data_IF_643264467138
#
_entry.id   IF_643264467138
#
_cell.length_a   1.000
_cell.length_b   1.000
_cell.length_c   1.000
_cell.angle_alpha   90.00
_cell.angle_beta   90.00
_cell.angle_gamma   90.00
#
_symmetry.space_group_name_H-M   'P 1'
#
loop_
_entity.id
_entity.type
_entity.pdbx_description
1 polymer ?
#
# COMPACT_ATOMS: atom_id res chain seq x y z
N UNK A 1 20.88 -3.03 -17.64
CA UNK A 1 20.03 -2.58 -17.18
C UNK A 1 20.08 -2.80 -15.68
N UNK A 2 20.78 -2.00 -14.71
CA UNK A 2 20.23 -1.85 -13.73
C UNK A 2 19.41 -1.77 -12.92
N UNK A 3 18.46 -2.60 -12.66
CA UNK A 3 17.02 -2.66 -11.35
C UNK A 3 17.83 -1.63 -10.52
N UNK A 4 16.88 -0.41 -10.45
CA UNK A 4 16.90 0.04 -9.40
C UNK A 4 16.54 -0.58 -8.11
N UNK A 5 17.46 -0.25 -6.97
CA UNK A 5 17.13 -0.93 -5.59
C UNK A 5 16.42 -0.20 -5.12
N UNK A 6 15.09 -0.62 -4.68
CA UNK A 6 14.23 0.02 -3.59
C UNK A 6 14.74 -0.64 -2.83
N UNK A 7 14.45 -0.03 -1.20
CA UNK A 7 14.43 -0.04 0.09
C UNK A 7 13.19 0.37 0.97
N UNK A 8 12.59 -0.98 1.18
CA UNK A 8 11.75 -0.74 2.38
C UNK A 8 12.72 -0.68 3.93
N UNK A 9 12.13 0.03 4.66
CA UNK A 9 13.01 0.23 5.91
C UNK A 9 11.45 0.51 6.99
N UNK A 10 11.23 -0.70 8.24
CA UNK A 10 10.75 -0.55 9.21
C UNK A 10 10.98 0.01 10.54
N UNK A 11 10.99 1.21 11.05
CA UNK A 11 11.39 1.80 12.31
C UNK A 11 10.64 2.20 13.02
N UNK A 12 11.01 1.67 14.59
CA UNK A 12 9.73 2.38 15.62
C UNK A 12 9.46 3.47 15.67
N UNK A 13 10.39 4.79 15.12
CA UNK A 13 9.70 5.98 15.00
C UNK A 13 9.32 6.67 14.09
N UNK A 14 8.41 6.03 13.42
CA UNK A 14 7.33 5.94 12.77
C UNK A 14 5.82 6.17 13.15
N UNK A 15 5.97 5.52 14.47
CA UNK A 15 4.63 6.08 15.87
C UNK A 15 4.37 7.66 15.66
N UNK A 16 4.70 8.81 15.01
CA UNK A 16 4.79 9.95 15.03
C UNK A 16 3.61 9.85 13.62
N UNK A 17 3.05 9.55 13.47
CA UNK A 17 2.28 9.29 11.81
C UNK A 17 1.04 9.18 12.73
N UNK A 18 0.36 10.80 12.64
CA UNK A 18 -0.95 10.91 13.14
C UNK A 18 -1.48 11.34 12.10
N UNK A 19 -2.56 10.28 11.38
CA UNK A 19 -3.54 10.68 10.16
C UNK A 19 -5.01 10.49 10.62
N UNK A 20 -6.04 11.17 10.03
CA UNK A 20 -7.56 11.15 10.12
C UNK A 20 -7.58 10.02 9.55
N UNK A 21 -7.22 9.10 7.97
CA UNK A 21 -7.15 8.88 7.30
C UNK A 21 -7.36 7.15 7.78
N UNK A 22 -8.24 6.57 6.98
CA UNK A 22 -8.46 4.84 7.50
C UNK A 22 -7.24 4.19 6.59
N UNK A 23 -6.95 3.13 7.51
CA UNK A 23 -5.60 2.08 7.65
C UNK A 23 -5.69 1.63 5.85
N UNK A 24 -7.00 1.49 5.41
CA UNK A 24 -7.36 1.14 4.05
C UNK A 24 -6.25 2.24 3.15
N UNK A 25 -6.77 3.34 3.18
CA UNK A 25 -6.48 4.60 2.55
C UNK A 25 -4.44 4.69 2.58
N UNK A 26 -4.23 4.70 4.54
CA UNK A 26 -2.86 4.85 4.54
C UNK A 26 -2.13 3.56 3.59
N UNK A 27 -2.19 2.31 3.68
CA UNK A 27 -2.07 1.50 3.35
C UNK A 27 -1.79 1.42 1.69
N UNK A 28 -3.07 2.07 1.13
CA UNK A 28 -3.21 2.37 -0.50
C UNK A 28 -2.19 3.00 -1.01
N UNK A 29 -1.59 3.88 -0.11
CA UNK A 29 -0.28 4.97 -0.15
C UNK A 29 1.08 4.21 -0.51
N UNK A 30 1.13 3.10 -0.45
CA UNK A 30 1.90 2.55 -0.96
C UNK A 30 1.96 2.39 -2.49
N UNK A 31 1.09 2.62 -3.24
CA UNK A 31 0.51 3.03 -4.71
C UNK A 31 0.78 4.53 -5.18
N UNK A 32 1.90 5.45 -4.89
CA UNK A 32 1.47 6.87 -4.94
C UNK A 32 0.85 6.93 -6.55
N UNK A 33 2.08 6.40 -7.44
CA UNK A 33 1.85 6.49 -8.82
C UNK A 33 0.10 6.31 -9.42
N UNK A 34 -0.12 5.18 -9.09
CA UNK A 34 -1.79 4.56 -9.42
C UNK A 34 -2.97 5.73 -8.78
N UNK A 35 -2.53 6.40 -7.43
CA UNK A 35 -3.58 6.86 -7.04
C UNK A 35 -3.32 8.59 -7.99
N UNK A 36 -2.14 8.81 -7.91
CA UNK A 36 -2.33 10.07 -8.77
C UNK A 36 -2.50 10.16 -10.41
N UNK A 37 -2.76 8.90 -10.56
CA UNK A 37 -3.33 8.26 -12.10
C UNK A 37 -4.72 8.53 -12.11
N UNK A 38 -5.24 8.12 -11.03
CA UNK A 38 -6.45 8.01 -10.81
C UNK A 38 -7.68 9.18 -10.30
N UNK A 39 -6.61 10.22 -9.82
CA UNK A 39 -6.86 11.58 -9.52
C UNK A 39 -7.25 11.95 -10.87
N UNK A 40 -5.96 11.68 -11.50
CA UNK A 40 -5.73 12.44 -12.96
C UNK A 40 -7.56 11.91 -13.81
N UNK A 41 -7.25 10.70 -13.92
CA UNK A 41 -8.61 10.31 -14.68
C UNK A 41 -9.77 10.53 -14.20
N UNK A 42 -10.36 10.51 -12.56
CA UNK A 42 -11.12 11.37 -12.30
C UNK A 42 -11.78 12.79 -12.53
N UNK A 43 -10.79 13.52 -12.70
CA UNK A 43 -10.51 14.83 -12.90
C UNK A 43 -11.17 15.46 -14.58
N UNK A 44 -9.98 14.08 -16.02
CA UNK A 44 -10.53 14.27 -16.87
C UNK A 44 -12.35 13.89 -17.55
N UNK A 45 -12.94 12.64 -16.72
CA UNK A 45 -14.33 12.58 -16.57
C UNK A 45 -15.08 13.44 -15.90
N UNK A 46 -14.51 14.59 -15.04
CA UNK A 46 -15.55 15.27 -15.01
C UNK A 46 -15.86 16.15 -15.52
N UNK A 47 -14.33 16.74 -16.65
CA UNK A 47 -14.01 17.67 -18.07
C UNK A 47 -15.04 17.01 -19.31
N UNK A 48 -15.26 15.64 -18.80
CA UNK A 48 -15.62 14.73 -20.57
C UNK A 48 -16.98 15.32 -19.88
N UNK A 49 -17.84 15.41 -18.95
CA UNK A 49 -19.18 15.62 -18.64
C UNK A 49 -19.73 17.08 -19.89
N UNK A 50 -18.60 18.20 -19.74
CA UNK A 50 -18.98 19.26 -20.86
C UNK A 50 -18.83 19.38 -21.47
N UNK A 51 -17.02 18.97 -22.00
CA UNK A 51 -16.34 19.15 -23.17
C UNK A 51 -15.41 17.71 -23.72
N UNK A 52 -16.37 17.29 -25.00
CA UNK A 52 -15.86 16.33 -25.59
C UNK A 52 -14.97 16.66 -27.04
N UNK A 53 -13.61 16.18 -26.63
CA UNK A 53 -12.95 16.80 -27.74
C UNK A 53 -11.80 15.45 -27.96
N UNK A 54 -10.77 15.36 -28.61
CA UNK A 54 -10.31 14.13 -29.38
C UNK A 54 -9.14 13.97 -28.37
N UNK A 55 -8.33 15.04 -27.95
CA UNK A 55 -7.47 15.65 -27.34
C UNK A 55 -7.80 14.77 -25.67
N UNK A 56 -8.96 15.00 -24.86
CA UNK A 56 -9.40 14.37 -23.59
C UNK A 56 -9.64 12.94 -24.03
N UNK A 57 -9.88 12.23 -25.31
CA UNK A 57 -10.00 10.81 -25.12
C UNK A 57 -9.02 10.33 -25.42
N UNK A 58 -7.52 10.88 -26.07
CA UNK A 58 -6.54 10.09 -26.17
C UNK A 58 -5.63 10.38 -24.95
N UNK A 59 -5.65 11.48 -24.25
CA UNK A 59 -5.41 11.34 -23.34
C UNK A 59 -5.86 10.62 -21.90
N UNK A 60 -6.66 10.26 -21.85
CA UNK A 60 -7.89 9.32 -20.68
C UNK A 60 -7.65 8.11 -21.18
N UNK A 61 -7.11 7.24 -22.28
CA UNK A 61 -7.29 6.37 -22.92
C UNK A 61 -5.08 5.88 -22.56
N UNK A 62 -4.38 6.90 -22.64
CA UNK A 62 -3.13 7.12 -22.20
C UNK A 62 -2.67 6.32 -20.45
N UNK A 63 -3.64 7.25 -19.71
CA UNK A 63 -4.11 7.35 -18.42
C UNK A 63 -4.75 5.93 -17.67
N UNK A 64 -5.29 5.36 -18.53
CA UNK A 64 -6.44 4.16 -18.26
C UNK A 64 -4.70 3.14 -18.40
N UNK A 65 -4.10 3.34 -19.69
CA UNK A 65 -3.20 2.22 -19.32
C UNK A 65 -1.96 2.22 -18.99
N UNK A 66 -1.79 3.43 -18.24
CA UNK A 66 -0.63 3.61 -17.67
C UNK A 66 -1.29 2.77 -15.96
N UNK A 67 -2.61 3.53 -15.48
CA UNK A 67 -3.29 2.92 -14.27
C UNK A 67 -3.50 1.17 -14.16
N UNK A 68 -3.66 0.57 -15.28
CA UNK A 68 -3.64 -0.76 -15.25
C UNK A 68 -2.38 -1.14 -15.35
N UNK A 69 -1.00 -0.66 -16.05
CA UNK A 69 -0.17 -1.63 -15.70
C UNK A 69 0.87 -1.49 -14.47
N UNK A 70 0.27 0.30 -13.72
CA UNK A 70 0.94 -0.57 -12.45
C UNK A 70 -0.47 -1.01 -11.21
N UNK A 71 -1.25 -1.65 -11.92
CA UNK A 71 -2.09 -2.86 -10.90
C UNK A 71 -3.29 -1.73 -10.57
N UNK A 72 -3.57 -0.36 -10.74
CA UNK A 72 -4.30 0.26 -9.79
C UNK A 72 -5.95 -0.37 -9.88
N UNK A 73 -6.37 -0.87 -10.61
CA UNK A 73 -7.38 -2.12 -10.26
C UNK A 73 -7.48 -3.50 -9.58
N UNK A 74 -6.33 -3.58 -8.84
CA UNK A 74 -6.37 -4.22 -7.58
C UNK A 74 -5.78 -3.71 -6.77
N UNK A 75 -5.24 -2.86 -6.91
CA UNK A 75 -4.75 -2.53 -5.66
C UNK A 75 -4.84 -2.17 -4.22
N UNK A 76 -6.49 -1.68 -4.24
CA UNK A 76 -7.20 -2.26 -3.07
C UNK A 76 -7.54 -3.48 -2.36
N UNK A 77 -7.86 -4.47 -3.35
CA UNK A 77 -7.88 -5.27 -3.07
C UNK A 77 -6.62 -6.55 -2.10
N UNK A 78 -5.78 -5.89 -2.62
CA UNK A 78 -3.93 -5.92 -1.91
C UNK A 78 -4.24 -5.67 -0.81
N UNK A 79 -4.46 -4.31 -0.62
CA UNK A 79 -4.17 -3.63 0.47
C UNK A 79 -5.00 -4.72 1.41
N UNK A 80 -6.27 -4.53 1.25
CA UNK A 80 -7.07 -5.29 1.75
C UNK A 80 -6.85 -6.62 2.07
N UNK A 81 -5.94 -7.44 1.32
CA UNK A 81 -5.41 -8.85 1.55
C UNK A 81 -4.33 -8.80 2.93
N UNK A 82 -3.71 -7.96 2.23
CA UNK A 82 -2.11 -7.72 3.36
C UNK A 82 -2.65 -7.39 5.05
N UNK A 83 -3.74 -6.24 4.92
CA UNK A 83 -4.68 -5.78 5.79
C UNK A 83 -4.95 -6.66 7.21
N UNK A 84 -5.79 -7.70 6.09
CA UNK A 84 -6.46 -8.90 6.66
C UNK A 84 -5.18 -10.28 7.29
N UNK A 85 -4.48 -10.38 6.58
CA UNK A 85 -3.21 -10.88 7.13
C UNK A 85 -2.36 -10.57 8.12
N UNK A 86 -2.34 -9.33 8.50
CA UNK A 86 -2.11 -8.86 9.72
C UNK A 86 -2.99 -8.52 10.59
N UNK A 87 -3.84 -9.19 10.52
CA UNK A 87 -4.91 -9.53 11.65
C UNK A 87 -6.33 -8.08 11.70
N UNK A 88 -6.15 -7.28 10.86
CA UNK A 88 -7.06 -6.50 10.26
C UNK A 88 -8.54 -7.27 10.54
N UNK A 89 -9.86 -6.82 10.91
CA UNK A 89 -11.04 -6.72 9.97
C UNK A 89 -11.28 -6.34 9.44
N UNK A 90 -12.20 -6.55 7.93
CA UNK A 90 -12.71 -5.84 7.34
C UNK A 90 -13.53 -4.43 7.62
N UNK A 91 -14.11 -4.40 8.45
CA UNK A 91 -14.90 -3.33 9.32
C UNK A 91 -13.87 -2.43 9.54
N UNK A 92 -12.82 -2.94 10.11
CA UNK A 92 -11.53 -2.02 10.50
C UNK A 92 -10.62 -1.36 9.65
N UNK A 93 -10.67 -1.60 8.33
CA UNK A 93 -10.24 -1.03 7.23
C UNK A 93 -10.47 0.43 6.73
N UNK A 94 -11.69 0.46 7.61
CA UNK A 94 -12.40 2.07 7.63
C UNK A 94 -11.76 2.91 8.63
N UNK A 95 -11.27 2.18 9.76
CA UNK A 95 -11.34 3.09 10.64
C UNK A 95 -10.21 4.09 10.93
N UNK A 96 -10.27 5.24 11.28
CA UNK A 96 -9.14 6.39 11.39
C UNK A 96 -7.92 5.73 12.19
N UNK A 97 -6.94 5.61 11.69
CA UNK A 97 -5.53 4.91 11.85
C UNK A 97 -5.31 5.54 13.39
N UNK A 98 -5.18 6.67 13.72
CA UNK A 98 -5.68 7.07 14.97
C UNK A 98 -6.10 6.68 15.91
N UNK A 99 -7.29 6.01 16.03
CA UNK A 99 -7.89 5.00 16.42
C UNK A 99 -6.95 3.62 17.14
N UNK A 100 -5.74 3.59 16.46
CA UNK A 100 -5.21 1.88 16.55
C UNK A 100 -4.25 2.19 18.03
N UNK A 101 -3.86 1.22 18.47
CA UNK A 101 -2.69 1.67 19.47
C UNK A 101 -1.47 1.60 18.56
N UNK A 102 -0.43 1.77 18.95
CA UNK A 102 1.14 2.05 18.44
C UNK A 102 1.34 0.45 17.89
N UNK A 103 1.51 -0.16 18.53
CA UNK A 103 1.32 -1.86 17.58
C UNK A 103 0.67 -2.47 16.63
N UNK A 104 -0.59 -1.52 16.65
CA UNK A 104 -1.39 -1.83 15.51
C UNK A 104 -1.39 -0.57 14.39
N UNK A 105 -0.82 0.67 14.69
CA UNK A 105 -0.75 1.50 13.70
C UNK A 105 1.05 0.67 13.03
N UNK A 106 2.05 0.46 13.66
CA UNK A 106 3.10 -0.45 13.67
C UNK A 106 2.58 -1.62 12.23
N UNK A 107 1.21 -2.58 12.19
CA UNK A 107 1.24 -3.08 11.52
C UNK A 107 0.73 -2.72 10.16
N UNK A 108 0.27 -1.11 10.32
CA UNK A 108 -0.39 -0.60 8.82
C UNK A 108 0.77 -0.23 8.25
N UNK A 109 1.86 0.12 9.31
CA UNK A 109 3.24 0.43 8.49
C UNK A 109 4.07 -0.54 7.45
N UNK A 110 3.70 -1.71 8.28
CA UNK A 110 4.25 -2.90 7.41
C UNK A 110 3.27 -3.22 6.51
N UNK A 111 2.34 -3.26 6.44
CA UNK A 111 1.35 -3.42 5.52
C UNK A 111 1.76 -2.51 4.16
N UNK A 112 2.17 -1.23 4.22
CA UNK A 112 2.53 -0.64 3.69
C UNK A 112 3.70 -0.54 2.72
N UNK A 113 4.71 -1.32 3.87
CA UNK A 113 5.88 -1.44 3.42
C UNK A 113 5.71 -2.60 1.97
N UNK A 114 5.19 -3.48 2.43
CA UNK A 114 4.85 -4.94 1.77
C UNK A 114 4.47 -4.71 0.56
N UNK A 115 3.51 -3.69 0.67
CA UNK A 115 2.50 -3.48 -0.96
C UNK A 115 3.37 -2.62 -1.85
N UNK A 116 4.37 -1.73 -1.33
CA UNK A 116 5.38 -1.16 -1.92
C UNK A 116 6.58 -2.37 -2.88
N UNK A 117 6.81 -3.97 -2.64
CA UNK A 117 7.19 -4.51 -2.85
C UNK A 117 8.88 -4.13 -3.12
N UNK A 118 9.85 -3.56 -2.26
CA UNK A 118 10.90 -3.07 -2.59
C UNK A 118 12.00 -4.32 -2.38
N UNK A 119 12.96 -3.89 -3.70
CA UNK A 119 13.87 -4.84 -3.57
C UNK A 119 14.82 -5.61 -2.70
N UNK A 120 14.82 -4.73 -1.54
CA UNK A 120 15.35 -5.15 -0.24
C UNK A 120 14.25 -4.52 0.53
N UNK A 121 14.24 -5.56 1.60
CA UNK A 121 13.38 -4.96 2.90
C UNK A 121 14.14 -5.12 4.44
N UNK A 122 13.95 -4.40 4.85
CA UNK A 122 14.79 -4.62 6.71
C UNK A 122 13.78 -4.17 7.52
N UNK A 123 13.62 -5.03 8.34
CA UNK A 123 12.37 -5.47 9.39
C UNK A 123 13.49 -5.57 10.65
N UNK A 124 12.95 -4.47 11.88
CA UNK A 124 13.61 -4.74 13.04
C UNK A 124 12.40 -5.14 13.81
N UNK A 125 13.09 -6.00 14.86
CA UNK A 125 11.91 -6.57 15.88
C UNK A 125 10.60 -6.93 15.02
N UNK A 126 10.00 -7.22 13.44
CA UNK A 126 9.02 -6.99 12.76
C UNK A 126 7.93 -7.94 13.70
N UNK A 127 8.17 -8.77 14.60
CA UNK A 127 6.77 -9.68 15.27
C UNK A 127 6.70 -9.43 16.63
N UNK A 128 7.44 -8.72 17.42
CA UNK A 128 7.02 -7.99 19.04
C UNK A 128 5.67 -7.39 18.96
N UNK A 129 5.40 -7.45 17.64
CA UNK A 129 3.75 -6.16 18.15
C UNK A 129 2.71 -7.21 16.87
N UNK A 130 2.95 -8.62 16.93
CA UNK A 130 2.02 -9.20 16.09
C UNK A 130 1.79 -10.39 16.86
N UNK A 131 0.71 -11.09 16.92
CA UNK A 131 -0.32 -12.13 17.00
C UNK A 131 0.07 -13.46 16.23
N UNK A 132 0.16 -14.96 17.27
CA UNK A 132 0.40 -15.45 16.43
C UNK A 132 -0.28 -16.12 14.78
N UNK A 133 -1.19 -16.00 14.97
CA UNK A 133 -1.72 -15.90 13.57
C UNK A 133 -0.72 -15.12 12.25
N UNK A 134 -0.52 -14.13 12.42
CA UNK A 134 -0.13 -13.12 12.18
C UNK A 134 1.57 -12.81 12.03
N UNK A 135 1.92 -13.32 12.75
CA UNK A 135 3.22 -14.17 12.52
C UNK A 135 3.15 -15.27 11.68
N UNK A 136 2.67 -16.10 11.55
CA UNK A 136 2.69 -17.11 10.54
C UNK A 136 2.59 -16.68 9.19
N UNK A 137 1.14 -15.65 8.79
CA UNK A 137 0.88 -14.87 7.90
C UNK A 137 2.46 -14.50 7.01
N UNK A 138 2.94 -13.45 8.40
CA UNK A 138 3.98 -12.76 7.40
C UNK A 138 5.55 -13.69 7.24
N UNK A 139 5.38 -14.61 7.80
CA UNK A 139 6.40 -15.76 7.56
C UNK A 139 6.25 -16.86 6.10
N UNK A 140 5.12 -17.05 6.07
CA UNK A 140 4.65 -17.30 4.80
C UNK A 140 4.95 -16.31 3.61
N UNK A 141 4.18 -14.95 3.83
CA UNK A 141 4.57 -13.90 2.77
C UNK A 141 6.10 -13.41 2.86
N UNK A 142 6.82 -13.80 3.37
CA UNK A 142 8.23 -14.10 2.95
C UNK A 142 8.64 -14.77 2.62
N UNK A 143 8.29 -16.02 2.72
CA UNK A 143 8.56 -17.01 2.46
C UNK A 143 8.43 -17.26 0.75
N UNK A 144 7.90 -16.47 0.47
CA UNK A 144 8.08 -16.16 -1.40
C UNK A 144 8.24 -14.83 -1.91
N UNK A 145 8.57 -13.93 -1.09
CA UNK A 145 8.98 -12.58 -1.42
C UNK A 145 10.65 -12.44 -2.44
N UNK A 146 9.92 -11.91 -3.65
CA UNK A 146 10.25 -11.49 -4.78
C UNK A 146 11.78 -10.36 -4.38
N UNK A 147 12.47 -10.97 -3.47
CA UNK A 147 13.39 -9.54 -3.30
C UNK A 147 15.15 -10.31 -1.88
N UNK A 148 15.49 -9.27 -1.47
CA UNK A 148 16.43 -9.62 0.05
C UNK A 148 15.50 -9.44 0.80
N UNK A 149 15.54 -10.43 2.32
CA UNK A 149 14.86 -9.98 3.17
C UNK A 149 15.91 -9.84 4.24
N UNK A 150 16.01 -8.66 5.09
CA UNK A 150 16.97 -8.96 6.29
C UNK A 150 15.86 -8.44 7.52
N UNK A 151 16.27 -9.57 8.56
CA UNK A 151 15.64 -9.35 9.72
C UNK A 151 16.10 -9.42 11.12
N UNK A 152 15.94 -8.42 11.66
CA UNK A 152 16.55 -8.47 13.28
C UNK A 152 15.70 -8.88 14.04
N UNK A 153 15.89 -9.83 14.99
CA UNK A 153 14.84 -10.60 16.37
C UNK A 153 15.81 -11.01 17.26
#
# INVERSE_FOLDING_TARGET
>A
MSKEVSLGFLNQDLLSYDTHESILHVAMQAFEEALRLQDQIDKILVEFETNYTDDLVEKLADLQERFEALGGYTMQAKAEEILEGLGFTTEELSKPLKSFSGGWRMRVMLAKILLQQPSLLLLDEPTNHLDLPSIKWIENYLADYEGAVIIVS
#
